data_IF_661677966406
#
_entry.id   IF_661677966406
#
_cell.length_a   1.000
_cell.length_b   1.000
_cell.length_c   1.000
_cell.angle_alpha   90.00
_cell.angle_beta   90.00
_cell.angle_gamma   90.00
#
_symmetry.space_group_name_H-M   'P 1'
#
loop_
_entity.id
_entity.type
_entity.pdbx_description
1 polymer ?
#
# COMPACT_ATOMS: atom_id res chain seq x y z
N UNK A 1 10.41 6.39 4.80
CA UNK A 1 10.79 6.10 3.26
C UNK A 1 9.91 6.52 2.04
N UNK A 2 8.34 6.01 2.14
CA UNK A 2 7.76 6.78 1.05
C UNK A 2 8.12 8.19 0.25
N UNK A 3 7.87 8.94 1.64
CA UNK A 3 7.98 10.54 0.99
C UNK A 3 9.43 10.95 0.35
N UNK A 4 10.59 9.94 0.12
CA UNK A 4 11.61 9.74 -0.16
C UNK A 4 11.40 9.69 -1.72
N UNK A 5 10.86 8.30 -1.31
CA UNK A 5 10.55 7.75 -3.13
C UNK A 5 9.55 8.38 -4.05
N UNK A 6 8.88 9.44 -3.73
CA UNK A 6 8.08 10.14 -4.20
C UNK A 6 8.50 11.44 -4.46
N UNK A 7 9.57 11.52 -3.86
CA UNK A 7 9.98 13.41 -4.32
C UNK A 7 10.74 13.49 -5.50
N UNK A 8 10.20 14.30 -6.00
CA UNK A 8 10.39 14.67 -7.60
C UNK A 8 11.62 15.14 -7.82
N UNK A 9 12.29 15.81 -6.52
CA UNK A 9 13.75 15.79 -6.58
C UNK A 9 15.20 15.07 -6.79
N UNK A 10 14.60 14.38 -6.92
CA UNK A 10 15.63 12.88 -7.19
C UNK A 10 15.71 12.77 -8.96
N UNK A 11 14.70 12.98 -9.70
CA UNK A 11 14.93 13.27 -11.00
C UNK A 11 15.04 14.31 -11.66
N UNK A 12 15.44 15.47 -10.72
CA UNK A 12 15.91 16.83 -11.30
C UNK A 12 14.76 18.00 -11.29
N UNK A 13 13.59 17.59 -10.88
CA UNK A 13 12.75 18.56 -11.14
C UNK A 13 12.14 18.71 -9.45
N UNK A 14 12.18 20.34 -9.61
CA UNK A 14 11.24 21.20 -8.43
C UNK A 14 9.96 21.69 -8.32
N UNK A 15 9.53 22.02 -7.07
CA UNK A 15 8.36 22.51 -7.18
C UNK A 15 8.76 23.53 -6.03
N UNK A 16 8.29 24.98 -6.41
CA UNK A 16 8.86 25.93 -6.35
C UNK A 16 7.03 26.45 -5.34
N UNK A 17 7.38 26.83 -3.95
CA UNK A 17 6.13 27.19 -2.99
C UNK A 17 4.87 26.48 -3.92
N UNK A 18 5.16 24.89 -2.97
CA UNK A 18 4.35 23.64 -2.44
C UNK A 18 3.30 23.97 -1.92
N UNK A 19 3.42 25.13 -0.95
CA UNK A 19 2.08 25.67 -0.65
C UNK A 19 1.67 27.27 -0.23
N UNK A 20 0.89 27.87 0.61
CA UNK A 20 1.44 29.30 0.69
C UNK A 20 1.98 29.04 2.00
N UNK A 21 2.50 30.90 2.24
CA UNK A 21 3.68 31.26 2.88
C UNK A 21 3.63 31.56 4.45
N UNK A 22 3.95 30.84 5.14
CA UNK A 22 3.74 30.80 6.53
C UNK A 22 3.79 32.42 7.20
N UNK A 23 2.89 32.25 8.00
CA UNK A 23 2.77 33.65 8.67
C UNK A 23 3.83 33.54 9.89
N UNK A 24 4.60 34.85 9.79
CA UNK A 24 5.64 34.92 10.70
C UNK A 24 5.37 34.68 12.21
N UNK A 25 3.64 35.14 12.72
CA UNK A 25 3.44 35.20 13.97
C UNK A 25 3.49 33.86 14.31
N UNK A 26 2.16 33.31 13.79
CA UNK A 26 1.70 31.84 13.81
C UNK A 26 2.72 30.48 13.16
N UNK A 27 3.79 31.16 12.37
CA UNK A 27 4.47 29.72 11.84
C UNK A 27 3.73 28.78 11.01
N UNK A 28 1.91 29.22 10.87
CA UNK A 28 0.96 28.39 10.41
C UNK A 28 1.24 28.54 8.88
N UNK A 29 1.05 28.02 8.10
CA UNK A 29 0.47 28.02 6.85
C UNK A 29 -1.02 28.63 6.26
N UNK A 30 -1.46 29.66 5.60
CA UNK A 30 -3.03 30.36 5.77
C UNK A 30 -3.25 29.78 4.29
N UNK A 31 -4.07 28.06 4.31
CA UNK A 31 -4.59 27.87 3.01
C UNK A 31 -5.51 28.77 2.25
N UNK A 32 -5.94 29.53 3.28
CA UNK A 32 -7.40 30.11 2.45
C UNK A 32 -6.55 31.37 0.94
N UNK A 33 -5.28 31.87 1.68
CA UNK A 33 -4.84 32.76 0.59
C UNK A 33 -4.28 31.85 -0.91
N UNK A 34 -4.33 32.67 -1.58
CA UNK A 34 -4.16 31.76 -2.89
C UNK A 34 -2.45 32.23 -2.73
N UNK A 35 -1.76 30.72 -3.32
CA UNK A 35 -0.55 30.49 -3.55
C UNK A 35 -0.11 30.46 -4.94
N UNK A 36 1.02 30.76 -6.49
CA UNK A 36 0.96 29.72 -7.17
C UNK A 36 2.49 28.82 -6.88
N UNK A 37 2.06 27.89 -7.54
CA UNK A 37 3.22 26.95 -7.36
C UNK A 37 3.68 26.30 -8.62
N UNK A 38 4.76 26.78 -8.57
CA UNK A 38 5.71 26.74 -9.94
C UNK A 38 6.53 25.54 -10.11
N UNK A 39 6.17 24.79 -11.32
CA UNK A 39 6.73 23.37 -11.39
C UNK A 39 8.28 23.63 -12.99
N UNK A 40 9.06 23.70 -12.03
CA UNK A 40 10.39 23.44 -12.91
C UNK A 40 10.79 22.14 -12.83
N UNK A 41 11.19 21.76 -14.57
CA UNK A 41 11.93 20.76 -14.97
C UNK A 41 13.28 20.92 -14.48
N UNK A 42 14.22 20.19 -14.59
CA UNK A 42 15.51 19.76 -15.29
C UNK A 42 16.17 21.14 -14.51
N UNK A 43 16.15 21.44 -13.22
CA UNK A 43 16.64 22.10 -11.88
C UNK A 43 18.07 21.90 -11.66
N UNK A 44 18.12 20.69 -11.66
CA UNK A 44 19.70 19.88 -11.53
C UNK A 44 19.85 18.62 -12.35
N UNK A 45 21.05 18.39 -11.57
CA UNK A 45 21.74 16.92 -12.14
C UNK A 45 20.88 15.98 -11.26
N UNK A 46 20.18 15.09 -12.33
CA UNK A 46 19.35 13.73 -11.87
C UNK A 46 20.59 13.50 -11.01
N UNK A 47 20.00 13.01 -10.10
CA UNK A 47 20.26 11.56 -9.15
C UNK A 47 19.75 10.21 -9.27
N UNK A 48 18.61 10.02 -9.63
CA UNK A 48 18.33 8.94 -10.47
C UNK A 48 17.30 9.13 -11.81
N UNK A 49 17.57 8.26 -12.82
CA UNK A 49 16.76 8.32 -14.16
C UNK A 49 15.40 8.45 -13.96
N UNK A 50 14.85 9.07 -15.03
CA UNK A 50 13.12 9.72 -14.38
C UNK A 50 12.65 8.16 -15.21
N UNK A 51 13.26 7.08 -16.01
CA UNK A 51 13.01 5.83 -16.10
C UNK A 51 12.49 4.81 -14.76
N UNK A 52 13.33 5.27 -13.89
CA UNK A 52 13.60 4.17 -12.74
C UNK A 52 12.74 4.81 -11.99
N UNK A 53 12.65 5.85 -11.78
CA UNK A 53 11.81 6.86 -11.07
C UNK A 53 10.00 6.71 -11.00
N UNK A 54 9.89 6.15 -12.43
CA UNK A 54 8.27 6.01 -12.67
C UNK A 54 8.15 4.66 -12.19
N UNK A 55 9.15 3.53 -12.93
CA UNK A 55 9.14 2.46 -12.26
C UNK A 55 8.82 2.39 -10.84
N UNK A 56 9.28 2.70 -9.89
CA UNK A 56 9.37 3.07 -8.37
C UNK A 56 8.01 3.02 -8.07
N UNK A 57 7.55 4.43 -8.81
CA UNK A 57 6.16 4.99 -8.21
C UNK A 57 5.25 3.48 -9.26
N UNK A 58 5.01 3.07 -9.99
CA UNK A 58 4.30 2.35 -10.81
C UNK A 58 4.59 1.30 -9.66
N UNK A 59 4.97 0.89 -8.85
CA UNK A 59 5.37 -0.27 -8.16
C UNK A 59 4.85 -0.18 -6.55
N UNK A 60 5.03 1.49 -6.00
CA UNK A 60 3.92 2.03 -5.02
C UNK A 60 2.87 1.90 -5.25
N UNK A 61 2.14 2.32 -6.63
CA UNK A 61 0.53 2.29 -6.81
C UNK A 61 0.46 0.98 -6.39
N UNK A 62 0.92 -0.03 -7.03
CA UNK A 62 0.47 -1.51 -7.12
C UNK A 62 0.37 -1.73 -5.73
N UNK A 63 1.63 -1.91 -4.66
CA UNK A 63 1.50 -2.09 -2.96
C UNK A 63 0.34 -1.56 -2.71
N UNK A 64 0.16 -0.04 -2.99
CA UNK A 64 -1.42 0.62 -2.13
C UNK A 64 -2.45 -0.33 -2.70
N UNK A 65 -2.52 -0.83 -4.11
CA UNK A 65 -3.92 -1.29 -4.61
C UNK A 65 -3.71 -2.99 -4.01
N UNK A 66 -2.69 -3.74 -3.62
CA UNK A 66 -2.57 -4.65 -2.68
C UNK A 66 -3.14 -4.53 -1.70
N UNK A 67 -2.99 -3.28 -1.16
CA UNK A 67 -3.34 -2.91 0.94
C UNK A 67 -4.70 -2.61 0.70
N UNK A 68 -5.36 -1.99 -0.04
CA UNK A 68 -6.86 -1.53 -0.55
C UNK A 68 -7.59 -3.13 -0.59
N UNK A 69 -6.92 -3.74 -1.45
CA UNK A 69 -7.25 -5.54 -1.25
C UNK A 69 -7.38 -6.48 -0.22
N UNK A 70 -6.66 -5.77 1.05
CA UNK A 70 -6.04 -6.78 2.30
C UNK A 70 -4.91 -7.35 2.11
N UNK A 71 -4.11 -6.90 1.16
CA UNK A 71 -2.78 -7.78 0.97
C UNK A 71 -1.47 -7.07 1.90
N UNK A 72 -1.24 -7.49 2.74
CA UNK A 72 0.11 -6.95 3.03
C UNK A 72 1.39 -7.87 2.97
N UNK A 73 2.46 -7.64 2.08
CA UNK A 73 3.55 -8.44 2.12
C UNK A 73 4.33 -7.92 3.02
N UNK A 74 4.73 -9.04 4.20
CA UNK A 74 5.43 -8.94 5.66
C UNK A 74 6.44 -9.24 5.02
N UNK A 75 7.66 -9.70 5.92
CA UNK A 75 8.95 -10.87 5.89
C UNK A 75 8.33 -12.40 5.87
N UNK A 76 7.39 -12.65 6.16
CA UNK A 76 6.97 -14.20 6.24
C UNK A 76 5.57 -14.36 5.70
N UNK A 77 5.13 -14.32 4.71
CA UNK A 77 4.09 -14.54 4.22
C UNK A 77 4.10 -16.29 3.62
N UNK A 78 2.75 -16.73 3.98
CA UNK A 78 2.85 -18.10 2.94
C UNK A 78 2.76 -18.04 1.50
N UNK A 79 3.57 -18.89 0.79
CA UNK A 79 3.96 -18.42 -0.60
C UNK A 79 2.34 -18.37 -1.74
N UNK A 80 1.11 -18.59 -1.05
CA UNK A 80 0.17 -18.20 -1.98
C UNK A 80 -0.37 -17.44 -1.32
N UNK A 81 -0.03 -16.14 -0.26
CA UNK A 81 -0.69 -14.78 -0.13
C UNK A 81 -0.80 -13.90 -0.90
N UNK A 82 -1.90 -13.67 -1.16
CA UNK A 82 -2.06 -12.53 -2.48
C UNK A 82 -2.57 -12.87 -3.94
N UNK A 83 -1.99 -14.50 -3.89
CA UNK A 83 -2.49 -15.61 -5.19
C UNK A 83 -3.71 -15.54 -5.53
N UNK A 84 -4.22 -16.19 -4.23
CA UNK A 84 -5.64 -16.84 -4.18
C UNK A 84 -6.67 -16.19 -3.45
N UNK A 85 -7.47 -16.09 -4.74
CA UNK A 85 -9.18 -15.28 -4.24
C UNK A 85 -10.22 -15.64 -3.99
N UNK A 86 -10.89 -15.68 -3.42
CA UNK A 86 -12.48 -16.06 -2.80
C UNK A 86 -13.20 -16.21 -4.68
N UNK A 87 -14.02 -17.11 -5.31
CA UNK A 87 -14.86 -17.10 -5.84
C UNK A 87 -16.36 -15.95 -5.39
N UNK A 88 -16.63 -16.15 -4.35
CA UNK A 88 -18.06 -15.49 -3.70
C UNK A 88 -17.79 -14.20 -3.56
N UNK A 89 -16.64 -13.38 -2.67
CA UNK A 89 -16.68 -12.47 -2.78
C UNK A 89 -15.25 -11.53 -3.35
N UNK A 90 -14.38 -12.09 -3.90
CA UNK A 90 -13.21 -11.59 -4.39
C UNK A 90 -12.19 -11.04 -3.70
N UNK A 91 -12.44 -11.27 -2.57
CA UNK A 91 -11.36 -11.17 -1.22
C UNK A 91 -10.26 -12.25 -1.29
N UNK A 92 -8.82 -11.82 -1.31
CA UNK A 92 -8.16 -12.40 -1.11
C UNK A 92 -8.06 -13.63 0.33
N UNK A 93 -7.19 -14.98 -0.22
CA UNK A 93 -7.08 -16.22 0.76
C UNK A 93 -5.74 -15.54 2.02
N UNK A 94 -6.15 -15.55 3.40
CA UNK A 94 -4.58 -15.98 4.15
C UNK A 94 -4.42 -16.97 4.53
N UNK A 95 -3.13 -17.13 5.43
CA UNK A 95 -3.24 -18.14 6.38
C UNK A 95 -4.10 -18.49 7.48
N UNK A 96 -4.63 -18.92 7.71
CA UNK A 96 -5.11 -19.31 9.25
C UNK A 96 -3.73 -19.46 10.21
N UNK A 97 -4.80 -19.42 11.07
CA UNK A 97 -3.87 -19.84 12.63
C UNK A 97 -4.63 -21.21 12.82
N UNK A 98 -3.22 -22.10 12.37
CA UNK A 98 -3.25 -23.20 12.30
C UNK A 98 -4.51 -24.12 13.49
N UNK A 99 -5.17 -24.36 13.37
CA UNK A 99 -5.11 -25.41 14.44
C UNK A 99 -4.70 -27.01 15.01
N UNK A 100 -4.25 -26.67 15.67
CA UNK A 100 -3.38 -28.52 15.96
C UNK A 100 -4.79 -29.22 16.64
N UNK A 101 -4.60 -30.24 15.25
CA UNK A 101 -5.34 -31.41 15.27
C UNK A 101 -5.01 -32.67 15.76
N UNK A 102 -4.88 -33.35 17.22
CA UNK A 102 -4.49 -34.56 17.03
C UNK A 102 -2.97 -34.18 17.29
N UNK A 103 -1.89 -33.46 17.92
CA UNK A 103 -1.02 -32.79 17.49
C UNK A 103 -0.31 -32.67 16.55
N UNK A 104 -0.90 -32.53 14.97
CA UNK A 104 -0.20 -32.28 14.02
C UNK A 104 -0.80 -30.70 13.52
N UNK A 105 0.00 -30.26 13.46
CA UNK A 105 0.06 -28.57 13.06
C UNK A 105 -0.12 -28.78 11.76
N UNK A 106 -1.39 -28.02 10.65
CA UNK A 106 -1.93 -27.89 9.27
C UNK A 106 -2.10 -26.93 8.99
N UNK A 107 -1.24 -26.61 7.82
CA UNK A 107 -1.52 -24.91 7.01
C UNK A 107 -2.54 -25.02 6.32
N UNK A 108 -3.46 -23.89 6.86
CA UNK A 108 -4.69 -23.91 5.79
C UNK A 108 -4.72 -22.66 5.45
N UNK A 109 -5.65 -22.26 4.42
CA UNK A 109 -6.20 -20.82 3.53
C UNK A 109 -7.52 -20.56 3.68
N UNK A 110 -7.76 -19.29 4.35
CA UNK A 110 -9.14 -19.03 4.62
C UNK A 110 -9.56 -17.62 4.15
N UNK A 111 -10.45 -17.23 3.53
CA UNK A 111 -11.31 -16.37 3.21
C UNK A 111 -11.00 -15.01 4.30
N UNK A 112 -10.13 -13.63 3.37
CA UNK A 112 -9.77 -12.31 4.74
C UNK A 112 -11.43 -12.28 5.14
N UNK A 113 -12.48 -12.24 3.86
CA UNK A 113 -13.76 -11.77 4.78
C UNK A 113 -14.36 -12.57 6.22
N UNK A 114 -13.95 -13.69 6.38
CA UNK A 114 -14.43 -14.82 6.93
C UNK A 114 -13.12 -14.59 8.67
N UNK A 115 -12.58 -13.87 8.26
CA UNK A 115 -11.56 -13.62 9.52
C UNK A 115 -11.55 -11.77 9.81
N UNK A 116 -12.27 -10.95 9.16
CA UNK A 116 -12.97 -9.96 9.62
C UNK A 116 -13.80 -9.94 11.11
N UNK A 117 -13.42 -9.28 12.31
CA UNK A 117 -13.40 -9.16 13.96
C UNK A 117 -14.98 -8.50 13.63
N UNK A 118 -15.70 -8.02 12.70
CA UNK A 118 -17.27 -7.89 13.13
C UNK A 118 -17.63 -8.98 11.81
N UNK A 119 -18.75 -9.59 12.71
CA UNK A 119 -19.74 -11.02 12.10
C UNK A 119 -20.52 -10.39 11.24
N UNK A 120 -21.07 -9.20 11.24
CA UNK A 120 -21.96 -8.70 9.90
C UNK A 120 -21.03 -8.62 8.57
N UNK A 121 -19.80 -8.15 8.93
CA UNK A 121 -19.43 -8.00 7.26
C UNK A 121 -18.71 -9.27 6.92
N UNK A 122 -18.57 -10.32 7.30
CA UNK A 122 -18.70 -12.17 6.95
C UNK A 122 -20.05 -12.45 6.37
N UNK A 123 -19.72 -11.47 4.89
CA UNK A 123 -21.10 -12.34 3.96
C UNK A 123 -20.50 -13.67 3.08
N UNK A 124 -19.01 -14.60 3.00
CA UNK A 124 -18.98 -15.30 2.40
C UNK A 124 -18.62 -16.47 3.65
N UNK A 125 -19.49 -17.97 2.60
CA UNK A 125 -19.36 -18.82 2.98
C UNK A 125 -18.39 -19.89 2.61
N UNK A 126 -17.43 -19.51 1.89
CA UNK A 126 -16.69 -20.07 0.97
C UNK A 126 -15.57 -21.30 1.90
N UNK A 127 -15.35 -22.49 2.19
CA UNK A 127 -14.78 -23.47 2.95
C UNK A 127 -13.09 -23.15 2.99
N UNK A 128 -12.51 -23.17 4.46
CA UNK A 128 -11.37 -23.32 4.35
C UNK A 128 -10.59 -24.15 3.40
N UNK A 129 -8.86 -24.16 2.74
CA UNK A 129 -8.31 -25.04 2.19
C UNK A 129 -6.89 -25.31 2.63
N UNK A 130 -7.23 -26.39 3.26
CA UNK A 130 -6.04 -27.60 3.34
C UNK A 130 -4.96 -27.04 2.68
N UNK A 131 -3.35 -26.47 3.22
CA UNK A 131 -2.37 -26.79 2.08
C UNK A 131 -1.29 -28.22 2.56
N UNK A 132 -1.25 -28.81 1.65
CA UNK A 132 -0.62 -29.77 2.06
C UNK A 132 1.24 -29.59 1.51
#
# INVERSE_FOLDING_TARGET
MRKVLDNKVYMGDRIIQNGPDRELITKQPDYAKPYTSCYLTDDHETIVDRRLFEQVKARLAWVDQERKAGIYRNSQPHYLYGLVYCSECGLPFKKGDGPEYKGTEYDYLVCICRKRRDRKQRSCTNRSIRVD
#
